data_IF_531943830896
#
_entry.id   IF_531943830896
#
_cell.length_a   1.000
_cell.length_b   1.000
_cell.length_c   1.000
_cell.angle_alpha   90.00
_cell.angle_beta   90.00
_cell.angle_gamma   90.00
#
_symmetry.space_group_name_H-M   'P 1'
#
loop_
_entity.id
_entity.type
_entity.pdbx_description
1 polymer ?
#
# COMPACT_ATOMS: atom_id res chain seq x y z
N UNK A 1 -91.52 -3.77 11.54
CA UNK A 1 -92.02 -2.92 12.65
C UNK A 1 -91.21 -3.48 13.64
N UNK A 2 -90.11 -2.19 14.03
CA UNK A 2 -89.86 -1.80 14.82
C UNK A 2 -90.03 -2.21 16.17
N UNK A 3 -89.03 -1.92 17.36
CA UNK A 3 -88.48 -0.92 17.93
C UNK A 3 -87.09 -1.33 18.70
N UNK A 4 -85.87 -1.24 18.45
CA UNK A 4 -85.13 0.27 18.63
C UNK A 4 -84.42 0.19 20.36
N UNK A 5 -83.24 0.49 21.14
CA UNK A 5 -82.83 0.81 21.99
C UNK A 5 -81.18 0.17 21.73
N UNK A 6 -79.91 1.31 21.57
CA UNK A 6 -79.40 2.36 22.41
C UNK A 6 -78.59 3.43 21.55
N UNK A 7 -77.89 4.17 22.36
CA UNK A 7 -76.88 5.21 21.85
C UNK A 7 -75.80 5.06 22.76
N UNK A 8 -74.45 6.17 22.96
CA UNK A 8 -74.52 7.19 21.73
C UNK A 8 -72.87 7.98 21.40
N UNK A 9 -73.13 9.12 20.90
CA UNK A 9 -71.94 9.84 20.59
C UNK A 9 -70.52 9.59 21.26
N UNK A 10 -69.29 9.63 21.22
CA UNK A 10 -68.45 10.32 21.46
C UNK A 10 -67.37 10.59 20.63
N UNK A 11 -66.64 11.76 19.95
CA UNK A 11 -65.69 12.13 19.30
C UNK A 11 -64.42 12.47 19.72
N UNK A 12 -63.33 11.65 19.88
CA UNK A 12 -61.54 11.99 20.01
C UNK A 12 -61.09 10.42 19.78
N UNK A 13 -60.05 10.28 19.04
CA UNK A 13 -59.00 11.25 19.28
C UNK A 13 -58.14 11.09 17.77
N UNK A 14 -58.25 12.03 17.09
CA UNK A 14 -57.51 12.94 16.34
C UNK A 14 -55.72 12.55 17.05
N UNK A 15 -54.44 12.43 16.67
CA UNK A 15 -53.28 12.09 17.60
C UNK A 15 -53.26 10.28 17.49
N UNK A 16 -52.63 10.20 17.21
CA UNK A 16 -51.08 9.90 17.08
C UNK A 16 -50.18 9.01 15.52
N UNK A 17 -50.71 9.31 14.46
CA UNK A 17 -50.00 8.44 13.37
C UNK A 17 -48.96 9.93 12.79
N UNK A 18 -48.23 10.01 13.80
CA UNK A 18 -46.62 11.19 13.40
C UNK A 18 -45.87 10.79 14.62
N UNK A 19 -45.77 9.14 14.48
CA UNK A 19 -43.95 8.89 15.08
C UNK A 19 -43.43 8.67 14.49
N UNK A 20 -42.63 10.01 13.99
CA UNK A 20 -41.88 10.61 13.01
C UNK A 20 -40.73 9.71 13.41
N UNK A 21 -40.42 9.26 12.08
CA UNK A 21 -39.18 8.38 11.65
C UNK A 21 -37.92 9.05 11.79
N UNK A 22 -37.34 9.78 12.67
CA UNK A 22 -36.16 11.06 12.89
C UNK A 22 -35.73 10.22 14.09
N UNK A 23 -35.35 9.49 14.47
CA UNK A 23 -34.46 9.03 15.66
C UNK A 23 -33.37 8.13 15.17
N UNK A 24 -33.26 7.84 14.05
CA UNK A 24 -31.98 7.28 13.64
C UNK A 24 -30.97 7.75 12.26
N UNK A 25 -30.66 8.83 12.79
CA UNK A 25 -29.97 9.44 12.58
C UNK A 25 -28.64 10.37 12.69
N UNK A 26 -28.04 10.15 14.13
CA UNK A 26 -26.94 9.78 14.22
C UNK A 26 -26.07 9.09 13.97
N UNK A 27 -25.78 8.66 12.33
CA UNK A 27 -24.50 8.00 11.67
C UNK A 27 -23.72 9.16 12.01
N UNK A 28 -22.79 8.32 12.74
CA UNK A 28 -21.30 8.41 13.19
C UNK A 28 -20.56 9.14 12.21
N UNK A 29 -20.70 10.11 11.43
CA UNK A 29 -19.57 10.78 10.25
C UNK A 29 -17.97 11.16 11.58
N UNK A 30 -17.86 10.02 12.12
CA UNK A 30 -16.16 9.94 12.02
C UNK A 30 -15.68 9.78 10.56
N UNK A 31 -15.65 10.68 9.94
CA UNK A 31 -14.92 11.08 9.11
C UNK A 31 -12.99 10.83 9.89
N UNK A 32 -13.01 9.69 9.93
CA UNK A 32 -11.35 9.13 10.20
C UNK A 32 -10.81 10.01 9.06
N UNK A 33 -9.38 9.99 9.23
CA UNK A 33 -8.92 10.77 8.38
C UNK A 33 -8.24 9.58 7.39
N UNK A 34 -8.69 9.79 6.07
CA UNK A 34 -8.28 8.66 5.08
C UNK A 34 -6.63 8.91 5.54
N UNK A 35 -5.96 7.54 6.16
CA UNK A 35 -4.43 7.59 6.24
C UNK A 35 -3.54 8.06 4.80
N UNK A 36 -3.04 9.23 4.93
CA UNK A 36 -2.64 9.79 4.18
C UNK A 36 -1.41 8.95 3.51
N UNK A 37 -1.46 8.75 2.25
CA UNK A 37 -0.85 8.16 1.13
C UNK A 37 -0.10 6.54 1.68
N UNK A 38 0.14 5.47 1.69
CA UNK A 38 -0.06 4.26 2.07
C UNK A 38 1.78 4.29 2.62
N UNK A 39 1.96 3.96 4.08
CA UNK A 39 3.19 4.30 4.60
C UNK A 39 4.90 3.73 3.54
N UNK A 40 5.51 4.39 3.58
CA UNK A 40 6.64 4.44 2.63
C UNK A 40 7.51 3.14 2.86
N UNK A 41 7.20 2.22 2.41
CA UNK A 41 7.95 0.93 2.05
C UNK A 41 8.88 0.21 0.95
N UNK A 42 10.30 -0.21 0.91
CA UNK A 42 10.77 -1.44 0.23
C UNK A 42 10.72 -2.50 0.72
N UNK A 43 10.34 -3.36 -0.25
CA UNK A 43 10.17 -5.10 -0.25
C UNK A 43 10.78 -5.61 -1.20
N UNK A 44 11.76 -6.59 -0.62
CA UNK A 44 12.82 -7.38 -1.44
C UNK A 44 11.97 -9.26 -1.62
N UNK A 45 12.04 -9.47 -2.74
CA UNK A 45 11.82 -11.08 -2.94
C UNK A 45 12.81 -11.83 -3.35
N UNK A 46 12.88 -13.09 -3.08
CA UNK A 46 14.12 -14.03 -4.05
C UNK A 46 12.92 -14.81 -4.35
N UNK A 47 13.81 -15.99 -5.34
CA UNK A 47 12.37 -17.63 -6.44
C UNK A 47 13.11 -18.88 -5.93
N UNK A 48 12.26 -19.40 -5.60
CA UNK A 48 12.65 -21.03 -5.32
C UNK A 48 12.95 -21.18 -7.03
N UNK A 49 13.67 -22.42 -7.32
CA UNK A 49 13.86 -23.16 -8.27
C UNK A 49 12.24 -23.23 -9.36
N UNK A 50 11.06 -23.67 -8.42
CA UNK A 50 10.18 -23.51 -9.25
C UNK A 50 9.68 -22.20 -9.57
N UNK A 51 10.04 -21.07 -9.60
CA UNK A 51 9.73 -19.67 -9.81
C UNK A 51 8.68 -19.13 -8.83
N UNK A 52 8.62 -19.33 -7.37
CA UNK A 52 7.75 -19.06 -6.95
C UNK A 52 8.60 -18.00 -5.89
N UNK A 53 8.07 -17.17 -5.97
CA UNK A 53 8.13 -15.70 -5.36
C UNK A 53 8.12 -15.79 -3.97
N UNK A 54 8.88 -15.63 -3.13
CA UNK A 54 8.97 -15.09 -1.28
C UNK A 54 9.35 -13.75 -1.32
N UNK A 55 8.16 -12.98 -0.13
CA UNK A 55 8.74 -12.15 0.02
C UNK A 55 9.96 -12.19 1.60
N UNK A 56 11.50 -11.43 1.78
CA UNK A 56 11.96 -11.58 2.48
C UNK A 56 11.31 -10.46 3.65
N UNK A 57 10.59 -10.90 4.52
CA UNK A 57 9.94 -9.80 5.66
C UNK A 57 10.88 -9.23 6.42
N UNK A 58 12.50 -10.33 7.10
CA UNK A 58 13.21 -10.18 8.24
C UNK A 58 14.17 -8.98 7.99
N UNK A 59 14.41 -7.85 7.00
CA UNK A 59 15.20 -7.11 6.23
C UNK A 59 14.64 -5.91 7.76
N UNK A 60 15.56 -5.10 8.69
CA UNK A 60 15.47 -4.22 8.81
C UNK A 60 15.00 -2.82 8.36
N UNK A 61 14.20 -1.83 8.70
CA UNK A 61 14.28 -0.35 8.36
C UNK A 61 13.51 -0.33 6.78
N UNK A 62 12.91 -1.12 6.31
CA UNK A 62 12.04 -1.34 5.06
C UNK A 62 11.36 0.00 4.93
N UNK A 63 10.93 0.25 6.12
CA UNK A 63 10.14 2.02 6.05
C UNK A 63 10.77 3.01 6.22
N UNK A 64 11.66 3.21 6.51
CA UNK A 64 12.53 4.04 6.29
C UNK A 64 13.48 4.71 5.34
N UNK A 65 13.75 5.92 5.11
CA UNK A 65 14.91 6.71 4.47
C UNK A 65 16.34 6.74 4.81
N UNK A 66 17.46 6.63 4.17
CA UNK A 66 18.39 6.71 4.47
C UNK A 66 18.99 5.23 3.82
N UNK A 67 20.51 5.23 4.27
CA UNK A 67 21.38 4.26 3.59
C UNK A 67 21.34 2.90 5.13
N UNK A 68 20.53 1.81 4.56
CA UNK A 68 20.92 0.70 5.53
C UNK A 68 22.08 -0.67 5.05
N UNK A 69 22.76 -1.25 5.93
CA UNK A 69 24.03 -2.10 5.73
C UNK A 69 23.10 -3.38 6.39
N UNK A 70 23.09 -4.41 5.55
CA UNK A 70 22.88 -5.74 6.32
C UNK A 70 24.28 -6.54 7.15
N UNK A 71 23.65 -7.25 8.04
CA UNK A 71 24.95 -7.48 8.41
C UNK A 71 25.77 -9.24 7.56
N UNK A 72 24.80 -9.78 6.68
CA UNK A 72 25.35 -10.91 6.05
C UNK A 72 24.30 -10.13 4.44
N UNK A 73 24.67 -10.74 3.27
CA UNK A 73 24.56 -10.62 2.14
C UNK A 73 23.09 -11.34 2.13
N UNK A 74 22.27 -11.28 1.38
CA UNK A 74 20.73 -12.12 0.84
C UNK A 74 20.87 -12.02 -0.73
N UNK A 75 20.86 -13.08 -1.05
CA UNK A 75 19.55 -13.12 -2.60
C UNK A 75 18.82 -12.13 -3.17
N UNK A 76 18.30 -11.31 -4.15
CA UNK A 76 17.17 -10.67 -4.11
C UNK A 76 16.86 -10.66 -6.05
N UNK A 77 15.40 -11.48 -6.14
CA UNK A 77 15.40 -11.04 -7.30
C UNK A 77 14.24 -10.22 -7.82
N UNK A 78 13.68 -9.88 -7.46
CA UNK A 78 12.88 -8.57 -7.61
C UNK A 78 12.33 -7.78 -6.32
N UNK A 79 12.25 -6.66 -6.53
CA UNK A 79 11.92 -5.69 -5.16
C UNK A 79 10.45 -4.57 -5.80
N UNK A 80 10.09 -4.46 -4.89
CA UNK A 80 9.06 -2.98 -4.78
C UNK A 80 9.35 -2.16 -3.76
N UNK A 81 9.22 -0.96 -4.33
CA UNK A 81 8.93 0.15 -3.88
C UNK A 81 7.66 1.06 -3.85
N UNK A 82 7.45 1.65 -2.80
CA UNK A 82 6.17 2.37 -2.33
C UNK A 82 6.53 3.34 -1.57
N UNK A 83 5.44 4.84 -1.94
CA UNK A 83 5.85 6.07 -1.33
C UNK A 83 7.44 6.63 -0.91
N UNK A 84 8.01 5.97 -1.09
CA UNK A 84 9.72 6.84 -1.46
C UNK A 84 9.79 7.82 -2.66
N UNK A 85 10.53 8.67 -2.65
CA UNK A 85 10.71 9.39 -4.03
C UNK A 85 11.11 8.02 -4.92
N UNK A 86 13.15 7.33 -4.54
CA UNK A 86 13.34 6.22 -5.22
C UNK A 86 13.88 5.88 -4.28
N UNK A 87 14.61 4.76 -4.32
CA UNK A 87 15.63 3.50 -3.97
C UNK A 87 16.33 3.01 -4.77
N UNK A 88 17.76 2.39 -4.29
CA UNK A 88 18.69 1.99 -4.89
C UNK A 88 19.02 0.60 -3.76
N UNK A 89 19.32 -0.22 -4.49
CA UNK A 89 20.29 -1.43 -3.83
C UNK A 89 21.33 -1.94 -4.63
N UNK A 90 22.16 -2.22 -3.54
CA UNK A 90 23.67 -2.41 -3.76
C UNK A 90 23.89 -3.56 -3.16
N UNK A 91 24.86 -4.29 -4.10
CA UNK A 91 25.95 -5.18 -3.50
C UNK A 91 27.29 -5.34 -2.49
N UNK A 92 27.40 -4.07 -2.45
CA UNK A 92 28.15 -3.57 -1.36
C UNK A 92 27.86 -3.10 -0.11
N UNK A 93 28.25 -2.51 1.11
CA UNK A 93 28.20 -1.99 2.40
C UNK A 93 28.23 -0.32 1.47
N UNK A 94 27.33 0.39 2.41
CA UNK A 94 27.53 2.15 2.57
C UNK A 94 26.96 2.66 1.62
N UNK A 95 25.85 1.87 1.18
CA UNK A 95 25.10 2.28 -0.14
C UNK A 95 26.22 3.07 -1.22
N UNK A 96 27.84 2.31 -1.44
CA UNK A 96 28.48 2.70 -2.46
C UNK A 96 27.63 2.84 -4.09
N UNK A 97 27.79 3.91 -4.61
CA UNK A 97 27.77 3.76 -6.22
C UNK A 97 28.01 3.03 -6.90
N UNK A 98 29.24 2.92 -6.78
CA UNK A 98 29.95 1.83 -7.55
C UNK A 98 29.40 0.46 -7.59
N UNK A 99 28.64 0.03 -6.38
CA UNK A 99 28.28 -1.42 -5.84
C UNK A 99 26.40 -1.92 -6.27
N UNK A 100 25.95 0.11 -6.91
CA UNK A 100 25.02 -0.53 -6.96
C UNK A 100 24.09 -1.30 -8.38
N UNK A 101 23.42 -1.82 -8.02
CA UNK A 101 22.52 -2.90 -9.42
C UNK A 101 21.28 -1.98 -9.86
N UNK A 102 22.52 -2.46 -11.34
CA UNK A 102 20.86 -1.88 -12.49
C UNK A 102 19.80 -2.60 -12.28
N UNK A 103 18.55 -1.90 -11.79
CA UNK A 103 17.58 -2.58 -12.22
C UNK A 103 16.35 -1.84 -13.29
N UNK A 104 15.36 -2.83 -13.77
CA UNK A 104 14.69 -2.16 -15.03
C UNK A 104 13.07 -2.96 -14.39
N UNK A 105 12.08 -2.03 -15.03
CA UNK A 105 10.85 -2.30 -14.83
C UNK A 105 10.35 -3.45 -15.56
N UNK A 106 10.28 -4.65 -15.34
CA UNK A 106 9.29 -5.92 -15.79
C UNK A 106 8.14 -5.76 -15.94
N UNK A 107 7.18 -4.79 -15.62
CA UNK A 107 5.91 -4.81 -15.40
C UNK A 107 5.70 -3.88 -16.93
N UNK A 108 4.26 -3.69 -17.08
CA UNK A 108 3.57 -3.28 -18.05
C UNK A 108 3.87 -1.46 -18.04
N UNK A 109 4.44 -1.10 -18.95
CA UNK A 109 4.92 0.07 -18.94
C UNK A 109 3.75 1.09 -19.45
N UNK A 110 2.93 1.61 -18.40
CA UNK A 110 1.44 1.84 -18.46
C UNK A 110 1.47 3.08 -19.27
N UNK A 111 2.58 4.41 -18.48
CA UNK A 111 2.63 5.68 -18.54
C UNK A 111 3.84 6.16 -18.97
N UNK A 112 4.89 5.39 -19.05
CA UNK A 112 6.16 5.97 -19.04
C UNK A 112 7.13 5.01 -19.52
N UNK A 113 7.67 5.06 -20.88
CA UNK A 113 8.58 4.12 -21.52
C UNK A 113 9.64 4.05 -21.28
N UNK A 114 10.75 5.34 -20.47
CA UNK A 114 11.90 5.15 -20.16
C UNK A 114 11.93 4.49 -18.69
N UNK A 115 10.92 4.21 -18.18
CA UNK A 115 10.86 3.01 -16.68
C UNK A 115 11.48 1.67 -17.19
N UNK A 116 11.20 1.22 -18.21
CA UNK A 116 11.93 -0.19 -18.70
C UNK A 116 13.43 0.27 -19.03
N UNK A 117 14.20 1.36 -19.16
CA UNK A 117 15.35 1.41 -19.52
C UNK A 117 16.24 1.00 -17.79
N UNK A 118 17.17 0.05 -18.18
CA UNK A 118 18.07 0.16 -16.82
C UNK A 118 18.53 1.11 -16.15
N UNK A 119 18.27 1.24 -14.54
CA UNK A 119 18.51 2.52 -13.97
C UNK A 119 18.96 1.85 -12.57
N UNK A 120 19.68 2.56 -11.94
CA UNK A 120 20.51 2.71 -10.82
C UNK A 120 19.52 2.99 -9.49
N UNK A 121 18.36 3.77 -9.82
CA UNK A 121 17.34 4.63 -9.17
C UNK A 121 15.83 3.99 -9.59
N UNK A 122 15.35 3.11 -8.21
CA UNK A 122 13.76 2.91 -8.85
C UNK A 122 12.86 3.65 -8.41
N UNK A 123 12.20 4.39 -8.98
CA UNK A 123 10.78 4.96 -8.48
C UNK A 123 9.64 3.93 -8.36
N UNK A 124 8.44 4.90 -8.15
CA UNK A 124 7.21 3.75 -6.97
C UNK A 124 7.09 2.51 -8.18
N UNK A 125 6.71 1.73 -7.38
CA UNK A 125 6.41 0.58 -8.23
C UNK A 125 6.97 -1.20 -7.92
N UNK A 126 6.30 -2.16 -7.67
CA UNK A 126 6.37 -3.12 -7.76
C UNK A 126 7.19 -4.23 -8.43
N UNK A 127 7.92 -3.70 -9.60
CA UNK A 127 8.13 -5.70 -10.47
C UNK A 127 9.48 -4.75 -10.80
N UNK A 128 10.26 -4.23 -10.02
CA UNK A 128 11.91 -4.00 -10.13
C UNK A 128 12.53 -5.41 -9.88
N UNK A 129 13.56 -5.49 -11.48
CA UNK A 129 14.38 -6.62 -11.45
C UNK A 129 15.49 -6.36 -12.03
N UNK A 130 16.40 -7.27 -11.27
CA UNK A 130 17.83 -6.59 -11.47
C UNK A 130 18.33 -7.00 -12.62
N UNK A 131 19.01 -6.28 -13.74
CA UNK A 131 19.55 -6.53 -15.08
C UNK A 131 20.56 -7.60 -15.47
N UNK A 132 20.39 -8.46 -16.20
CA UNK A 132 21.38 -9.51 -16.87
C UNK A 132 21.13 -10.91 -15.60
N UNK A 133 20.75 -10.36 -14.23
CA UNK A 133 20.70 -11.61 -13.44
C UNK A 133 19.38 -12.09 -12.95
N UNK A 134 19.05 -13.23 -13.20
CA UNK A 134 18.09 -13.83 -11.75
C UNK A 134 17.45 -13.71 -10.83
N UNK A 135 19.30 -13.24 -9.68
CA UNK A 135 19.11 -12.78 -8.39
C UNK A 135 20.22 -12.57 -8.73
N UNK A 136 20.67 -11.93 -7.42
CA UNK A 136 21.92 -10.71 -7.09
C UNK A 136 21.82 -10.33 -5.71
N UNK A 137 23.08 -10.42 -5.21
CA UNK A 137 23.71 -10.37 -3.67
C UNK A 137 23.28 -8.65 -3.26
N UNK A 138 22.57 -8.25 -2.02
CA UNK A 138 22.16 -7.42 -1.90
C UNK A 138 23.13 -7.08 -0.76
N UNK A 139 23.41 -6.14 -0.52
CA UNK A 139 24.39 -5.91 1.36
C UNK A 139 24.11 -4.60 2.00
N UNK A 140 23.57 -3.45 0.83
CA UNK A 140 23.05 -2.40 1.47
C UNK A 140 21.68 -1.95 0.42
N UNK A 141 20.98 -0.87 1.08
CA UNK A 141 20.09 -0.14 0.61
C UNK A 141 19.69 1.13 0.72
N UNK A 142 19.61 2.22 -0.11
CA UNK A 142 19.02 3.27 0.21
C UNK A 142 17.74 3.71 -0.40
N UNK A 143 16.80 4.48 0.41
CA UNK A 143 15.97 5.17 0.05
C UNK A 143 15.06 6.37 0.77
N UNK A 144 14.65 7.00 -0.51
CA UNK A 144 14.74 8.99 -0.13
C UNK A 144 13.58 9.41 -0.02
N UNK A 145 12.72 9.98 0.90
CA UNK A 145 11.81 10.70 0.31
C UNK A 145 11.39 11.83 -0.33
N UNK A 146 10.43 11.89 -0.85
CA UNK A 146 10.15 13.37 -1.60
C UNK A 146 10.20 14.16 -0.29
N UNK A 147 11.08 15.34 -0.52
CA UNK A 147 11.21 16.55 0.94
C UNK A 147 10.16 17.65 0.54
N UNK A 148 9.08 18.03 1.26
CA UNK A 148 7.89 19.06 1.14
C UNK A 148 8.32 20.05 0.57
#
# INVERSE_FOLDING_TARGET
MELSLRPPVRPALCHVIAFAAVLLQTACQSSDPQPDSPAASIRFYNVNSQNQQRELYLLPNRNRAGCFNLPVSVDVYRVAQIGFEYCSIYSGTDCDPASAHRMYWSGKARKDPNKKKPTTVMTEGAMWRIEGAREAALRSWECILNTP
#
